data_IF_887795975693
#
_entry.id   IF_887795975693
#
_cell.length_a   1.000
_cell.length_b   1.000
_cell.length_c   1.000
_cell.angle_alpha   90.00
_cell.angle_beta   90.00
_cell.angle_gamma   90.00
#
_symmetry.space_group_name_H-M   'P 1'
#
loop_
_entity.id
_entity.type
_entity.pdbx_description
1 polymer ?
#
# COMPACT_ATOMS: atom_id res chain seq x y z
N UNK A 1 15.22 -4.35 -6.56
CA UNK A 1 14.72 -3.23 -6.01
C UNK A 1 12.69 -3.63 -6.72
N UNK A 2 11.78 -3.60 -5.76
CA UNK A 2 10.52 -3.78 -6.37
C UNK A 2 9.81 -2.34 -7.18
N UNK A 3 9.30 -2.45 -7.89
CA UNK A 3 8.96 -1.38 -9.23
C UNK A 3 7.44 -1.87 -9.53
N UNK A 4 7.12 -0.61 -10.05
CA UNK A 4 5.53 -1.02 -10.85
C UNK A 4 4.12 -1.03 -9.51
N UNK A 5 2.92 -1.61 -9.45
CA UNK A 5 2.02 -1.44 -9.30
C UNK A 5 2.00 -2.44 -7.79
N UNK A 6 2.12 -2.11 -6.92
CA UNK A 6 2.13 -2.86 -5.43
C UNK A 6 0.35 -2.50 -4.95
N UNK A 7 -0.47 -3.50 -4.54
CA UNK A 7 -1.77 -3.35 -4.17
C UNK A 7 -1.13 -3.29 -2.95
N UNK A 8 -2.05 -2.26 -2.33
CA UNK A 8 -2.47 -2.18 -0.85
C UNK A 8 -3.54 -2.93 -0.69
N UNK A 9 -3.44 -4.28 -0.60
CA UNK A 9 -4.64 -5.43 -0.64
C UNK A 9 -5.61 -5.27 0.52
N UNK A 10 -7.04 -5.21 0.83
CA UNK A 10 -7.95 -5.36 1.30
C UNK A 10 -8.10 -6.62 1.96
N UNK A 11 -7.82 -6.55 2.91
CA UNK A 11 -8.63 -8.05 3.88
C UNK A 11 -10.01 -8.40 3.62
N UNK A 12 -10.00 -9.72 3.13
CA UNK A 12 -11.75 -10.18 2.88
C UNK A 12 -12.14 -10.48 4.15
N UNK A 13 -13.31 -10.11 4.98
CA UNK A 13 -14.15 -10.49 5.92
C UNK A 13 -15.48 -10.86 6.05
N UNK A 14 -15.69 -11.88 6.62
CA UNK A 14 -17.38 -12.00 6.32
C UNK A 14 -18.23 -10.96 7.29
N UNK A 15 -19.84 -11.26 7.22
CA UNK A 15 -20.32 -10.40 8.06
C UNK A 15 -20.61 -10.10 9.20
N UNK A 16 -20.02 -11.04 9.95
CA UNK A 16 -19.76 -11.01 11.47
C UNK A 16 -18.39 -10.32 11.72
N UNK A 17 -17.58 -9.98 11.03
CA UNK A 17 -16.16 -9.36 10.82
C UNK A 17 -14.92 -9.93 11.06
N UNK A 18 -15.03 -11.39 10.99
CA UNK A 18 -14.68 -12.57 10.89
C UNK A 18 -13.77 -12.94 9.37
N UNK A 19 -12.57 -13.29 9.27
CA UNK A 19 -11.79 -13.33 8.16
C UNK A 19 -12.02 -14.35 7.06
N UNK A 20 -12.58 -13.96 5.42
CA UNK A 20 -12.92 -15.00 4.97
C UNK A 20 -11.84 -15.26 4.03
N UNK A 21 -10.89 -16.18 4.59
CA UNK A 21 -10.13 -17.42 4.07
C UNK A 21 -10.09 -17.17 2.66
N UNK A 22 -10.99 -17.96 2.53
CA UNK A 22 -11.66 -18.24 1.23
C UNK A 22 -11.50 -17.15 0.08
N UNK A 23 -11.81 -16.38 0.48
CA UNK A 23 -11.84 -15.20 0.00
C UNK A 23 -10.23 -14.25 -0.15
N UNK A 24 -9.95 -13.80 0.43
CA UNK A 24 -8.83 -13.69 0.60
C UNK A 24 -7.52 -14.73 -0.39
N UNK A 25 -7.57 -16.08 -0.64
CA UNK A 25 -7.01 -16.99 -1.66
C UNK A 25 -7.62 -16.56 -2.83
N UNK A 26 -9.07 -16.30 -3.00
CA UNK A 26 -9.39 -15.65 -4.39
C UNK A 26 -9.05 -14.49 -4.86
N UNK A 27 -8.84 -13.82 -3.99
CA UNK A 27 -8.03 -12.32 -4.22
C UNK A 27 -6.82 -12.15 -4.77
N UNK A 28 -6.46 -13.35 -3.88
CA UNK A 28 -4.57 -13.41 -3.96
C UNK A 28 -4.28 -13.82 -5.78
N UNK A 29 -5.23 -14.64 -6.36
CA UNK A 29 -4.93 -15.40 -7.15
C UNK A 29 -5.53 -14.28 -8.52
N UNK A 30 -6.49 -13.86 -8.19
CA UNK A 30 -6.96 -12.73 -9.23
C UNK A 30 -5.47 -11.76 -9.26
N UNK A 31 -5.57 -11.07 -8.25
CA UNK A 31 -4.15 -9.94 -8.41
C UNK A 31 -3.02 -10.72 -8.84
N UNK A 32 -2.62 -12.38 -8.59
CA UNK A 32 -1.25 -12.44 -9.50
C UNK A 32 -1.72 -12.87 -11.27
N UNK A 33 -3.06 -13.11 -11.20
CA UNK A 33 -3.51 -13.79 -12.93
C UNK A 33 -3.78 -12.00 -13.51
N UNK A 34 -3.90 -10.78 -12.97
CA UNK A 34 -4.08 -9.88 -13.40
C UNK A 34 -2.59 -8.56 -13.63
N UNK A 35 -1.87 -9.27 -12.97
CA UNK A 35 -0.25 -9.08 -13.02
C UNK A 35 0.23 -8.15 -12.11
N UNK A 36 -0.71 -8.12 -10.92
CA UNK A 36 0.02 -7.08 -10.16
C UNK A 36 1.50 -7.53 -9.63
N UNK A 37 2.28 -6.76 -9.42
CA UNK A 37 3.34 -6.73 -9.23
C UNK A 37 4.13 -7.10 -7.67
N UNK A 38 3.32 -6.73 -6.56
CA UNK A 38 3.51 -6.91 -5.37
C UNK A 38 2.00 -7.02 -4.63
N UNK A 39 2.17 -7.72 -3.73
CA UNK A 39 1.00 -7.90 -2.80
C UNK A 39 1.99 -7.06 -1.54
N UNK A 40 0.87 -5.71 -0.97
CA UNK A 40 0.83 -5.55 0.39
C UNK A 40 -0.07 -6.02 1.25
N UNK A 41 0.68 -6.79 2.20
CA UNK A 41 -1.04 -7.32 3.36
C UNK A 41 -0.91 -6.40 4.26
N UNK A 42 -1.81 -6.70 4.94
CA UNK A 42 -2.27 -5.80 6.12
C UNK A 42 -1.02 -4.39 6.31
N UNK A 43 -1.38 -3.46 5.11
CA UNK A 43 -1.42 -2.07 5.15
C UNK A 43 -2.38 -1.83 5.46
N UNK A 44 -2.77 -0.26 5.60
CA UNK A 44 -4.30 0.30 6.18
C UNK A 44 -4.96 0.21 5.55
N UNK A 45 -4.75 -0.59 4.21
CA UNK A 45 -6.20 -0.52 3.48
C UNK A 45 -6.73 -2.10 3.68
N UNK A 46 -5.53 -2.87 4.09
CA UNK A 46 -5.69 -4.51 4.88
C UNK A 46 -6.56 -4.46 5.97
N UNK A 47 -6.82 -3.37 6.82
CA UNK A 47 -7.62 -2.85 8.45
C UNK A 47 -6.52 -3.26 8.99
N UNK A 48 -5.18 -3.16 9.32
CA UNK A 48 -4.36 -3.43 10.44
C UNK A 48 -4.72 -3.12 11.56
N UNK A 49 -5.32 -2.08 12.18
CA UNK A 49 -5.50 -1.29 13.04
C UNK A 49 -6.51 -2.56 13.87
N UNK A 50 -7.45 -3.15 13.07
CA UNK A 50 -8.82 -3.61 13.46
C UNK A 50 -8.55 -5.02 14.08
N UNK A 51 -7.53 -5.66 13.15
CA UNK A 51 -7.00 -7.29 13.14
C UNK A 51 -5.45 -6.92 14.75
N UNK A 52 -6.05 -8.52 15.53
CA UNK A 52 -5.37 -8.25 17.10
C UNK A 52 -4.28 -9.14 16.31
N UNK A 53 -3.03 -8.96 17.16
CA UNK A 53 -1.48 -9.53 16.41
C UNK A 53 -1.84 -10.91 16.03
N UNK A 54 -2.57 -11.84 16.42
CA UNK A 54 -2.66 -13.18 15.75
C UNK A 54 -3.42 -13.37 14.29
N UNK A 55 -4.51 -12.81 14.32
CA UNK A 55 -4.72 -12.60 12.82
C UNK A 55 -4.11 -11.54 12.17
N UNK A 56 -3.62 -10.74 12.01
CA UNK A 56 -2.07 -9.88 11.53
C UNK A 56 -0.92 -10.83 10.92
N UNK A 57 -0.55 -11.58 11.73
CA UNK A 57 0.02 -12.28 11.82
C UNK A 57 0.22 -13.38 10.34
N UNK A 58 -1.09 -14.16 11.15
CA UNK A 58 -2.02 -15.47 10.14
C UNK A 58 -2.54 -15.19 8.61
N UNK A 59 -3.16 -13.20 8.69
CA UNK A 59 -3.34 -13.16 7.04
C UNK A 59 -1.77 -12.95 6.14
N UNK A 60 -0.35 -12.63 6.65
CA UNK A 60 0.84 -12.43 6.24
C UNK A 60 1.20 -13.96 5.77
N UNK A 61 1.15 -14.79 6.45
CA UNK A 61 1.65 -15.89 6.15
C UNK A 61 0.85 -16.53 5.55
N UNK A 62 -0.56 -16.54 5.18
CA UNK A 62 -1.40 -16.99 4.46
C UNK A 62 -1.06 -16.57 2.90
N UNK A 63 -1.02 -15.14 2.97
CA UNK A 63 -0.46 -14.26 1.90
C UNK A 63 0.50 -14.74 1.58
N UNK A 64 1.58 -15.12 1.87
CA UNK A 64 3.19 -15.77 1.32
C UNK A 64 2.78 -16.97 0.79
N UNK A 65 2.06 -17.91 1.31
CA UNK A 65 1.59 -19.21 0.77
C UNK A 65 1.21 -19.41 -0.18
N UNK A 66 -0.13 -18.62 -0.52
CA UNK A 66 -1.09 -18.53 -1.40
C UNK A 66 0.17 -17.79 -2.63
N UNK A 67 0.25 -17.06 -2.41
CA UNK A 67 1.14 -16.13 -3.02
C UNK A 67 2.14 -17.20 -4.24
N UNK A 68 3.02 -18.51 -3.56
CA UNK A 68 3.76 -19.11 -3.42
C UNK A 68 5.13 -18.78 -4.42
N UNK A 69 5.46 -17.65 -3.91
CA UNK A 69 6.82 -17.16 -4.91
C UNK A 69 6.71 -16.55 -6.29
N UNK A 70 5.31 -16.70 -6.51
CA UNK A 70 5.11 -15.81 -7.68
C UNK A 70 5.25 -14.50 -8.01
N UNK A 71 5.35 -13.81 -7.16
CA UNK A 71 5.19 -11.77 -6.89
C UNK A 71 5.33 -11.86 -5.27
N UNK A 72 6.65 -10.70 -5.04
CA UNK A 72 6.82 -10.35 -4.10
C UNK A 72 5.80 -10.05 -3.07
N UNK A 73 5.93 -10.55 -1.60
CA UNK A 73 4.46 -10.16 -0.58
C UNK A 73 5.10 -9.06 0.22
N UNK A 74 4.78 -7.79 0.44
CA UNK A 74 5.12 -6.65 1.78
C UNK A 74 4.27 -7.01 2.98
N UNK A 75 4.97 -7.35 4.12
CA UNK A 75 4.41 -6.86 5.27
C UNK A 75 3.98 -5.30 5.69
N UNK A 76 2.42 -5.06 6.12
CA UNK A 76 2.40 -3.55 6.80
C UNK A 76 2.92 -4.17 8.31
N UNK A 77 3.76 -3.57 8.87
CA UNK A 77 4.52 -3.68 10.44
C UNK A 77 4.40 -2.89 10.95
N UNK A 78 4.22 -1.25 10.67
CA UNK A 78 5.01 0.15 11.10
C UNK A 78 3.29 -0.31 12.37
N UNK A 79 3.66 0.54 13.44
CA UNK A 79 2.93 0.69 14.75
C UNK A 79 3.34 2.06 15.08
N UNK A 80 2.77 2.46 16.48
CA UNK A 80 3.18 3.93 16.80
C UNK A 80 4.38 3.78 18.44
N UNK A 81 4.70 2.07 17.96
CA UNK A 81 5.26 1.75 19.21
C UNK A 81 6.50 0.88 18.60
N UNK A 82 7.67 1.68 19.05
CA UNK A 82 9.38 0.78 18.51
C UNK A 82 8.84 -0.42 18.59
N UNK A 83 8.54 -0.98 19.86
CA UNK A 83 8.75 -2.28 20.31
C UNK A 83 8.00 -3.44 19.35
N UNK A 84 6.42 -2.99 19.19
CA UNK A 84 5.84 -3.72 18.75
C UNK A 84 5.78 -3.83 16.93
N UNK A 85 6.68 -2.65 16.65
CA UNK A 85 6.59 -2.32 15.07
C UNK A 85 7.85 -3.66 14.92
N UNK A 86 8.71 -3.91 16.49
CA UNK A 86 10.00 -4.91 16.02
C UNK A 86 9.23 -6.24 16.16
N UNK A 87 8.48 -6.09 16.71
CA UNK A 87 7.90 -7.51 16.98
C UNK A 87 6.94 -7.91 15.72
N UNK A 88 6.23 -7.52 15.12
CA UNK A 88 5.51 -7.47 13.98
C UNK A 88 6.36 -7.62 12.65
N UNK A 89 7.23 -6.82 12.51
CA UNK A 89 8.44 -6.78 11.83
C UNK A 89 9.04 -8.48 11.83
N UNK A 90 9.70 -8.65 12.69
CA UNK A 90 10.05 -10.16 12.82
C UNK A 90 9.31 -11.26 12.59
N UNK A 91 8.21 -11.12 12.78
CA UNK A 91 6.80 -11.97 12.78
C UNK A 91 6.94 -12.17 10.90
N UNK A 92 6.88 -11.02 10.43
CA UNK A 92 6.93 -10.82 8.96
C UNK A 92 7.91 -11.85 8.22
N UNK A 93 8.88 -11.33 8.67
CA UNK A 93 10.49 -11.77 8.25
C UNK A 93 10.66 -13.55 8.53
N UNK A 94 9.89 -13.55 9.12
CA UNK A 94 9.64 -15.22 9.97
C UNK A 94 8.50 -15.72 8.88
N UNK A 95 7.51 -15.20 8.35
CA UNK A 95 6.75 -15.68 7.07
C UNK A 95 7.23 -15.83 5.85
N UNK A 96 8.26 -14.63 5.87
CA UNK A 96 8.85 -14.79 4.54
C UNK A 96 8.93 -14.08 3.57
N UNK A 97 7.93 -12.97 4.12
CA UNK A 97 7.97 -11.53 2.96
C UNK A 97 9.24 -10.89 2.35
N UNK A 98 9.32 -10.59 1.23
CA UNK A 98 10.00 -9.78 0.82
C UNK A 98 10.28 -8.39 1.35
N UNK A 99 9.33 -7.70 1.92
CA UNK A 99 10.15 -6.24 2.47
C UNK A 99 8.83 -6.37 3.66
N UNK A 100 8.92 -5.18 4.46
CA UNK A 100 8.09 -4.72 5.36
C UNK A 100 8.07 -3.06 5.05
N UNK A 101 6.11 -2.67 5.22
CA UNK A 101 6.16 -1.88 5.44
C UNK A 101 5.91 -0.85 6.59
N UNK A 102 6.45 0.23 7.03
CA UNK A 102 6.28 0.68 8.26
C UNK A 102 6.02 2.49 8.31
N UNK A 103 4.77 2.69 8.25
CA UNK A 103 3.91 3.69 8.88
C UNK A 103 4.75 4.56 9.64
N UNK A 104 4.50 5.23 9.49
CA UNK A 104 5.20 6.34 10.46
C UNK A 104 4.36 6.63 12.00
N UNK A 105 4.92 6.91 12.93
CA UNK A 105 3.91 6.08 14.36
C UNK A 105 2.51 7.45 14.23
N UNK A 106 1.70 7.13 14.38
CA UNK A 106 0.79 7.91 14.67
C UNK A 106 0.37 8.38 16.03
N UNK A 107 -0.67 9.32 16.46
CA UNK A 107 -1.19 9.61 17.11
C UNK A 107 -0.42 10.17 18.45
N UNK A 108 0.78 9.59 18.70
CA UNK A 108 1.79 10.13 19.83
C UNK A 108 3.16 11.33 19.01
N UNK A 109 2.77 11.43 17.70
CA UNK A 109 3.29 12.50 17.35
C UNK A 109 4.81 12.74 17.49
N UNK A 110 6.03 11.81 16.89
CA UNK A 110 7.42 12.08 17.58
C UNK A 110 7.70 13.17 16.78
N UNK A 111 9.27 14.07 16.93
CA UNK A 111 9.67 15.15 16.28
C UNK A 111 10.64 14.01 15.56
N UNK A 112 11.17 14.94 14.40
CA UNK A 112 11.51 13.96 12.98
C UNK A 112 13.06 13.15 13.84
N UNK A 113 13.59 13.47 14.67
CA UNK A 113 14.81 12.80 15.90
C UNK A 113 14.64 11.19 16.39
N UNK A 114 13.01 11.53 17.07
CA UNK A 114 12.22 10.18 17.18
C UNK A 114 11.79 9.32 16.02
N UNK A 115 11.37 9.92 14.70
CA UNK A 115 10.77 9.08 14.34
C UNK A 115 12.68 8.58 13.51
N UNK A 116 13.72 8.75 13.31
CA UNK A 116 15.06 8.59 12.71
C UNK A 116 15.24 7.38 14.06
N UNK A 117 15.16 7.94 15.12
CA UNK A 117 15.52 6.49 16.24
C UNK A 117 14.78 5.09 16.41
N UNK A 118 13.25 5.58 15.68
CA UNK A 118 12.46 4.93 15.73
C UNK A 118 12.55 3.52 14.56
N UNK A 119 12.70 4.51 13.28
CA UNK A 119 13.50 3.27 12.30
C UNK A 119 14.34 2.80 12.27
N UNK A 120 15.50 3.78 12.88
CA UNK A 120 16.93 3.25 12.86
C UNK A 120 16.77 1.57 13.77
N UNK A 121 16.44 1.86 14.98
CA UNK A 121 15.74 0.95 15.98
C UNK A 121 15.16 -0.53 15.47
N UNK A 122 14.11 -0.37 14.41
CA UNK A 122 13.82 -1.15 13.72
C UNK A 122 14.82 -1.95 12.53
N UNK A 123 15.21 -1.50 12.17
CA UNK A 123 16.29 -1.51 10.88
C UNK A 123 17.40 -2.65 11.70
N UNK A 124 17.45 -1.85 12.89
CA UNK A 124 18.93 -2.64 13.60
C UNK A 124 18.14 -4.42 14.38
N UNK A 125 17.00 -4.46 14.30
CA UNK A 125 16.62 -5.67 15.29
C UNK A 125 16.24 -6.47 14.42
N UNK A 126 15.63 -6.47 12.67
CA UNK A 126 15.50 -6.86 12.17
C UNK A 126 16.07 -6.50 10.93
N UNK A 127 16.71 -7.86 9.97
CA UNK A 127 17.42 -7.70 8.88
C UNK A 127 16.54 -7.17 7.53
N UNK A 128 15.41 -7.74 7.48
CA UNK A 128 14.59 -7.41 6.04
C UNK A 128 14.36 -6.40 5.79
N UNK A 129 14.28 -6.11 4.33
CA UNK A 129 14.10 -4.91 3.82
C UNK A 129 13.04 -4.21 4.18
N UNK A 130 13.24 -2.73 4.30
CA UNK A 130 11.69 -1.93 5.33
C UNK A 130 11.63 -0.45 4.59
N UNK A 131 10.66 -0.62 3.65
CA UNK A 131 10.13 0.21 3.74
C UNK A 131 9.09 1.51 4.13
N UNK A 132 9.71 2.53 4.69
CA UNK A 132 9.06 3.74 5.18
C UNK A 132 7.73 4.04 4.59
N UNK A 133 6.83 4.62 5.23
CA UNK A 133 5.46 5.28 4.68
C UNK A 133 5.06 6.22 5.65
N UNK A 134 5.23 7.14 4.93
CA UNK A 134 5.14 8.93 5.20
C UNK A 134 3.59 9.60 4.57
N UNK A 135 2.58 9.45 5.72
CA UNK A 135 0.63 9.68 5.07
C UNK A 135 0.65 10.60 5.81
N UNK A 136 0.71 11.73 5.96
CA UNK A 136 0.23 12.98 7.24
C UNK A 136 -1.02 12.88 7.54
N UNK A 137 -2.09 12.93 6.57
CA UNK A 137 -3.14 13.25 6.56
C UNK A 137 -3.72 12.25 7.65
N UNK A 138 -3.44 11.21 7.83
CA UNK A 138 -3.79 9.52 8.56
C UNK A 138 -3.35 9.53 10.16
N UNK A 139 -1.71 10.31 9.73
CA UNK A 139 -0.91 10.08 10.99
C UNK A 139 -0.43 11.29 11.97
N UNK A 140 -1.26 12.24 11.47
CA UNK A 140 -1.03 13.55 12.20
C UNK A 140 0.73 13.96 12.53
N UNK A 141 1.23 13.41 11.50
CA UNK A 141 3.20 13.42 11.61
C UNK A 141 3.68 13.60 10.33
N UNK A 142 4.63 14.56 9.66
CA UNK A 142 4.85 14.45 9.00
C UNK A 142 6.06 14.21 8.48
N UNK A 143 7.36 13.22 8.32
CA UNK A 143 8.24 12.98 8.46
C UNK A 143 9.17 13.93 7.05
N UNK A 144 10.19 14.72 7.35
CA UNK A 144 10.81 15.83 6.74
C UNK A 144 11.71 14.81 5.50
N UNK A 145 11.80 14.86 4.79
CA UNK A 145 12.92 14.48 3.42
C UNK A 145 14.08 14.74 3.83
N UNK A 146 14.72 15.38 4.77
CA UNK A 146 16.29 15.08 5.68
C UNK A 146 16.31 13.85 6.51
N UNK A 147 15.21 13.75 6.88
CA UNK A 147 14.98 12.66 7.73
C UNK A 147 14.68 11.52 7.31
N UNK A 148 14.21 11.43 5.92
CA UNK A 148 14.54 10.48 5.07
C UNK A 148 15.57 9.91 4.63
N UNK A 149 16.63 10.96 3.99
CA UNK A 149 17.57 10.74 3.54
C UNK A 149 18.50 10.43 4.58
N UNK A 150 18.67 10.99 6.36
CA UNK A 150 19.33 10.09 6.94
C UNK A 150 19.02 8.84 7.32
N UNK A 151 18.11 8.45 6.79
CA UNK A 151 17.14 6.69 6.93
C UNK A 151 17.59 6.29 5.76
N UNK A 152 17.76 6.88 4.75
CA UNK A 152 18.17 6.01 3.75
C UNK A 152 19.57 5.45 3.46
N UNK A 153 20.78 5.90 4.34
CA UNK A 153 22.04 5.64 4.78
C UNK A 153 21.78 3.83 5.00
N UNK A 154 20.97 4.05 5.80
CA UNK A 154 20.64 2.24 5.96
C UNK A 154 20.34 1.49 5.57
N UNK A 155 21.57 0.82 5.47
CA UNK A 155 21.38 -0.82 4.40
C UNK A 155 19.91 -1.85 3.56
N UNK A 156 19.22 -2.03 4.97
CA UNK A 156 17.73 -2.21 4.92
C UNK A 156 16.58 -1.58 4.94
N UNK A 157 17.19 -0.41 4.96
CA UNK A 157 15.71 0.67 4.48
C UNK A 157 16.13 0.89 3.05
N UNK A 158 15.26 0.40 2.36
CA UNK A 158 15.52 0.26 0.68
C UNK A 158 14.35 1.58 0.24
N UNK A 159 13.63 2.20 0.69
CA UNK A 159 12.46 2.73 0.00
C UNK A 159 11.79 3.38 1.03
N UNK A 160 10.87 4.29 0.53
CA UNK A 160 9.71 4.84 0.76
C UNK A 160 8.56 5.32 0.12
N UNK A 161 7.46 4.96 0.53
CA UNK A 161 6.29 4.93 0.05
C UNK A 161 5.76 6.79 0.66
N UNK A 162 5.77 7.43 -0.38
CA UNK A 162 5.10 9.19 0.18
C UNK A 162 3.48 9.08 -0.27
N UNK A 163 2.59 9.05 0.29
CA UNK A 163 1.65 9.90 0.40
C UNK A 163 1.33 11.46 1.01
N UNK A 164 1.85 12.44 0.69
CA UNK A 164 1.74 13.59 0.85
C UNK A 164 1.36 14.14 -0.02
N UNK A 165 1.01 13.50 -1.56
CA UNK A 165 0.54 14.10 -2.41
C UNK A 165 1.26 15.86 -3.22
N UNK A 166 2.40 15.72 -3.01
CA UNK A 166 3.53 16.89 -3.03
C UNK A 166 4.93 16.12 -4.19
N UNK A 167 3.95 16.62 -5.53
CA UNK A 167 5.35 15.79 -6.45
C UNK A 167 6.63 16.56 -6.25
N UNK A 168 6.75 17.82 -6.10
CA UNK A 168 8.01 18.66 -5.66
C UNK A 168 8.96 17.90 -4.72
N UNK A 169 8.55 17.05 -3.64
CA UNK A 169 8.82 16.68 -2.86
C UNK A 169 9.18 15.35 -3.02
N UNK A 170 8.45 14.70 -3.75
CA UNK A 170 8.41 13.60 -3.98
C UNK A 170 9.75 13.80 -5.47
N UNK A 171 9.70 14.38 -6.20
CA UNK A 171 11.07 14.52 -7.06
C UNK A 171 12.64 15.40 -6.31
N UNK A 172 12.17 15.53 -5.09
CA UNK A 172 13.42 16.14 -4.50
C UNK A 172 13.79 15.27 -3.66
N UNK A 173 13.18 13.92 -2.96
CA UNK A 173 13.29 12.93 -2.65
C UNK A 173 14.43 11.84 -3.74
N UNK A 174 13.71 11.74 -4.92
CA UNK A 174 13.88 11.10 -6.02
C UNK A 174 15.60 11.94 -6.57
N UNK A 175 15.82 12.65 -6.54
CA UNK A 175 17.29 13.65 -6.81
C UNK A 175 18.60 12.99 -5.54
N UNK A 176 17.75 13.34 -3.98
CA UNK A 176 19.13 13.40 -3.12
C UNK A 176 19.03 11.80 -2.54
N UNK A 177 18.31 11.02 -2.85
CA UNK A 177 18.28 9.64 -2.49
C UNK A 177 19.44 8.92 -2.85
N UNK A 178 19.89 7.69 -2.45
CA UNK A 178 21.01 7.29 -3.12
C UNK A 178 20.66 6.15 -4.32
N UNK A 179 20.98 5.66 -5.25
CA UNK A 179 20.08 5.03 -6.73
C UNK A 179 19.32 3.71 -6.56
N UNK A 180 19.79 3.05 -5.52
CA UNK A 180 19.28 1.60 -4.78
C UNK A 180 17.96 1.83 -3.39
N UNK A 181 17.88 3.19 -3.24
CA UNK A 181 16.53 3.79 -2.55
C UNK A 181 15.26 3.83 -3.27
N UNK A 182 14.56 3.20 -3.48
CA UNK A 182 13.21 3.18 -4.08
C UNK A 182 12.09 4.96 -3.38
N UNK A 183 11.68 5.38 -4.59
CA UNK A 183 10.07 6.38 -4.09
C UNK A 183 9.20 5.69 -4.74
N UNK A 184 8.60 5.38 -3.74
CA UNK A 184 6.92 4.87 -4.39
C UNK A 184 5.88 6.10 -3.70
N UNK A 185 5.15 6.35 -4.98
CA UNK A 185 3.34 6.90 -4.69
C UNK A 185 2.80 6.37 -3.31
N UNK A 186 1.92 6.76 -2.66
CA UNK A 186 0.83 6.12 -1.84
C UNK A 186 -0.19 6.78 -2.09
N UNK A 187 -0.01 7.90 -3.20
CA UNK A 187 -1.35 8.90 -4.03
C UNK A 187 -1.41 8.00 -5.14
N UNK A 188 -2.98 7.25 -5.63
CA UNK A 188 -2.69 7.32 -6.95
C UNK A 188 -3.27 7.96 -7.85
N UNK A 189 -3.69 8.89 -7.63
CA UNK A 189 -3.59 10.09 -8.25
C UNK A 189 -2.91 10.80 -9.28
N UNK A 190 -1.51 11.03 -8.24
CA UNK A 190 -0.02 11.59 -9.10
C UNK A 190 0.57 10.34 -9.02
N UNK A 191 0.43 8.98 -8.80
CA UNK A 191 1.51 8.22 -9.32
C UNK A 191 2.20 8.32 -10.42
N UNK A 192 1.01 8.27 -11.62
CA UNK A 192 1.96 8.34 -12.81
C UNK A 192 3.12 9.29 -12.88
N UNK A 193 2.67 10.47 -12.35
CA UNK A 193 3.54 11.55 -12.51
C UNK A 193 4.60 11.32 -12.20
N UNK A 194 5.00 11.58 -10.61
CA UNK A 194 5.92 10.56 -10.14
C UNK A 194 6.42 9.42 -10.67
N UNK A 195 6.69 8.49 -11.02
CA UNK A 195 7.15 7.21 -11.43
C UNK A 195 7.59 8.18 -12.97
N UNK A 196 6.99 9.06 -13.92
CA UNK A 196 7.89 10.10 -14.78
C UNK A 196 8.62 10.62 -14.53
N UNK A 197 9.05 11.31 -12.97
CA UNK A 197 10.12 11.68 -12.72
C UNK A 197 10.93 11.05 -12.22
N UNK A 198 11.01 9.48 -12.25
CA UNK A 198 11.99 8.58 -11.40
C UNK A 198 11.77 7.66 -10.49
N UNK A 199 10.31 7.78 -9.83
CA UNK A 199 9.45 6.94 -8.95
C UNK A 199 9.42 5.41 -9.41
N UNK A 200 9.72 4.79 -8.85
CA UNK A 200 10.03 2.96 -8.87
C UNK A 200 8.47 2.57 -8.49
N UNK A 201 7.10 3.11 -8.62
CA UNK A 201 6.11 2.73 -8.43
C UNK A 201 4.86 3.29 -7.54
N UNK A 202 4.48 2.62 -7.53
CA UNK A 202 3.27 2.53 -6.77
C UNK A 202 2.46 1.77 -5.62
N UNK A 203 2.34 2.05 -4.11
CA UNK A 203 1.55 1.20 -3.19
C UNK A 203 0.05 1.66 -3.33
N UNK A 204 -1.06 1.27 -4.12
CA UNK A 204 -1.84 1.63 -4.71
C UNK A 204 -3.44 1.29 -3.92
N UNK A 205 -4.20 2.36 -3.52
CA UNK A 205 -5.75 1.64 -3.39
C UNK A 205 -6.73 0.97 -4.75
N UNK A 206 -6.62 1.88 -5.36
CA UNK A 206 -7.00 1.50 -7.07
C UNK A 206 -6.97 0.74 -7.56
N UNK A 207 -5.79 -0.69 -7.09
CA UNK A 207 -5.62 -1.16 -7.47
C UNK A 207 -5.94 -2.58 -7.32
N UNK A 208 -6.80 -2.57 -5.98
CA UNK A 208 -7.64 -3.37 -5.83
C UNK A 208 -8.97 -3.80 -6.80
N UNK A 209 -9.34 -2.26 -7.10
CA UNK A 209 -10.40 -2.85 -8.09
C UNK A 209 -10.11 -2.67 -9.53
N UNK A 210 -9.15 -1.99 -10.11
CA UNK A 210 -8.70 -1.83 -11.20
C UNK A 210 -6.75 -2.80 -11.53
N UNK A 211 -6.30 -3.99 -10.87
CA UNK A 211 -4.78 -4.57 -11.01
C UNK A 211 -4.33 -4.12 -12.22
N UNK A 212 -4.80 -4.48 -13.39
CA UNK A 212 -4.31 -4.80 -14.44
C UNK A 212 -3.81 -3.22 -15.68
N UNK A 213 -4.64 -2.50 -15.24
CA UNK A 213 -4.76 -1.05 -15.60
C UNK A 213 -3.82 -0.35 -15.19
N UNK A 214 -3.38 -0.78 -13.55
CA UNK A 214 -2.41 0.17 -12.57
C UNK A 214 -1.14 -0.94 -12.96
N UNK A 215 -1.52 -1.87 -13.40
CA UNK A 215 0.46 -2.51 -13.70
C UNK A 215 0.56 -1.90 -15.01
N UNK A 216 -0.15 -2.36 -16.08
CA UNK A 216 0.07 -1.54 -17.08
C UNK A 216 0.13 0.15 -17.17
N UNK A 217 -0.03 0.85 -16.57
CA UNK A 217 0.29 2.20 -16.64
C UNK A 217 1.25 2.44 -15.51
N UNK A 218 1.43 1.78 -14.63
CA UNK A 218 2.76 2.00 -14.04
C UNK A 218 4.58 1.14 -14.95
N UNK A 219 4.03 0.23 -15.69
CA UNK A 219 4.78 -0.28 -16.34
C UNK A 219 5.80 0.31 -17.35
N UNK A 220 4.34 1.54 -18.06
CA UNK A 220 4.85 2.64 -19.36
C UNK A 220 5.60 3.40 -18.66
N UNK A 221 5.00 3.79 -17.18
CA UNK A 221 5.53 5.23 -16.05
C UNK A 221 6.80 4.86 -16.30
N UNK A 222 7.19 3.89 -15.38
CA UNK A 222 8.38 3.29 -15.21
C UNK A 222 9.48 3.20 -16.44
N UNK A 223 9.01 3.34 -17.23
CA UNK A 223 9.66 2.14 -18.90
C UNK A 223 10.05 4.15 -19.17
N UNK A 224 9.75 5.45 -18.90
CA UNK A 224 9.43 6.33 -19.55
C UNK A 224 8.29 6.69 -20.84
N UNK A 225 7.85 5.66 -20.86
CA UNK A 225 6.83 5.96 -22.13
C UNK A 225 5.55 6.73 -21.78
N UNK A 226 5.72 8.24 -21.68
CA UNK A 226 5.11 9.22 -21.42
C UNK A 226 3.62 9.24 -21.67
N UNK A 227 3.03 8.91 -22.94
CA UNK A 227 2.06 8.85 -23.89
C UNK A 227 1.14 7.57 -23.24
N UNK A 228 1.61 6.45 -23.31
CA UNK A 228 1.15 5.33 -22.65
C UNK A 228 0.56 5.26 -21.63
N UNK A 229 1.31 6.01 -20.79
CA UNK A 229 1.25 6.16 -18.99
C UNK A 229 -0.18 7.29 -18.74
N UNK A 230 -0.21 8.36 -19.35
CA UNK A 230 -0.72 9.36 -19.34
C UNK A 230 -2.28 9.40 -19.93
N UNK A 231 -2.04 8.15 -21.11
CA UNK A 231 -3.85 7.77 -21.53
C UNK A 231 -3.96 6.70 -20.47
N UNK A 232 -3.26 5.43 -19.80
CA UNK A 232 -4.19 4.59 -18.94
C UNK A 232 -4.36 5.48 -17.47
N UNK A 233 -3.78 6.29 -17.24
CA UNK A 233 -4.03 7.32 -16.15
C UNK A 233 -5.15 7.98 -16.00
N UNK A 234 -5.52 8.49 -17.42
CA UNK A 234 -6.54 9.16 -17.60
C UNK A 234 -7.65 8.37 -17.66
N UNK A 235 -7.80 6.89 -17.66
CA UNK A 235 -8.98 6.33 -17.64
C UNK A 235 -9.22 6.03 -16.34
N UNK A 236 -7.88 5.50 -15.66
CA UNK A 236 -7.89 5.41 -14.04
C UNK A 236 -8.58 6.73 -12.94
N UNK A 237 -8.54 7.71 -13.62
CA UNK A 237 -8.43 9.25 -13.05
C UNK A 237 -9.85 8.93 -12.11
N UNK A 238 -11.30 8.65 -12.27
CA UNK A 238 -12.27 8.72 -11.77
C UNK A 238 -12.47 7.53 -10.85
N UNK A 239 -11.64 6.67 -10.99
CA UNK A 239 -11.41 5.66 -10.30
C UNK A 239 -10.48 5.76 -8.66
N UNK A 240 -9.53 6.52 -9.23
CA UNK A 240 -8.40 7.00 -8.32
C UNK A 240 -9.39 8.15 -6.96
N UNK A 241 -10.50 8.72 -7.77
CA UNK A 241 -10.91 9.85 -6.85
C UNK A 241 -12.21 9.04 -6.47
N UNK A 242 -12.79 8.09 -7.00
CA UNK A 242 -14.23 7.20 -6.30
C UNK A 242 -13.72 6.45 -5.07
N UNK A 243 -12.32 5.89 -4.91
CA UNK A 243 -11.74 5.01 -3.75
C UNK A 243 -11.59 5.87 -2.61
N UNK A 244 -11.88 7.15 -2.40
CA UNK A 244 -11.79 8.23 -1.07
C UNK A 244 -12.91 8.97 -1.24
N UNK A 245 -14.16 8.56 -1.79
CA UNK A 245 -15.30 9.24 -1.61
C UNK A 245 -15.35 9.42 -0.14
N UNK A 246 -15.36 8.41 0.61
CA UNK A 246 -15.48 7.82 2.10
C UNK A 246 -13.60 7.28 2.58
N UNK A 247 -13.58 7.43 3.87
CA UNK A 247 -12.43 6.61 4.49
C UNK A 247 -12.07 5.39 3.87
N UNK A 248 -10.78 5.07 3.36
CA UNK A 248 -10.09 4.27 2.57
C UNK A 248 -10.03 2.92 3.81
N UNK A 249 -10.00 1.63 3.86
CA UNK A 249 -10.66 1.04 2.58
C UNK A 249 -12.25 1.01 2.18
N UNK A 250 -13.06 2.03 2.58
CA UNK A 250 -14.71 1.67 2.35
C UNK A 250 -14.83 1.70 1.29
N UNK A 251 -14.66 2.58 -0.13
CA UNK A 251 -14.99 2.50 -1.11
C UNK A 251 -14.16 1.04 -2.18
N UNK A 252 -12.98 0.64 -1.63
CA UNK A 252 -12.17 -0.06 -2.44
C UNK A 252 -12.72 -1.49 -1.77
N UNK A 253 -13.04 -1.90 -0.44
CA UNK A 253 -13.60 -3.39 -0.30
C UNK A 253 -15.27 -2.91 -0.58
N UNK A 254 -16.00 -1.87 -1.05
CA UNK A 254 -17.14 -2.13 -1.77
C UNK A 254 -16.81 -2.35 -3.47
N UNK A 255 -15.84 -1.62 -3.55
CA UNK A 255 -15.56 -1.89 -5.46
C UNK A 255 -15.39 -3.10 -5.90
N UNK A 256 -14.39 -3.76 -4.55
CA UNK A 256 -13.84 -5.46 -4.95
C UNK A 256 -15.76 -5.99 -4.66
N UNK A 257 -15.90 -6.16 -3.76
CA UNK A 257 -17.31 -6.78 -3.44
C UNK A 257 -18.22 -6.49 -4.67
N UNK A 258 -18.53 -5.66 -5.41
CA UNK A 258 -19.19 -5.58 -6.61
C UNK A 258 -18.38 -6.38 -8.05
N UNK A 259 -17.45 -6.13 -7.59
CA UNK A 259 -16.75 -7.74 -8.42
C UNK A 259 -16.82 -9.05 -8.26
N UNK A 260 -17.97 -9.21 -7.41
CA UNK A 260 -17.91 -10.32 -6.92
C UNK A 260 -16.79 -11.54 -6.04
N UNK A 261 -15.73 -10.93 -5.91
CA UNK A 261 -14.53 -11.27 -5.47
C UNK A 261 -14.22 -11.96 -4.00
N UNK A 262 -14.98 -10.95 -3.42
CA UNK A 262 -15.01 -10.70 -1.75
C UNK A 262 -16.40 -10.30 -1.36
N UNK A 263 -16.84 -10.91 0.30
CA UNK A 263 -17.91 -10.51 1.18
C UNK A 263 -17.88 -9.26 0.91
N UNK A 264 -19.04 -8.57 1.60
CA UNK A 264 -19.46 -7.07 1.99
C UNK A 264 -18.71 -6.87 3.22
N UNK A 265 -17.84 -8.02 4.04
CA UNK A 265 -17.70 -7.92 5.34
C UNK A 265 -16.12 -6.92 5.61
N UNK A 266 -16.66 -5.62 6.41
CA UNK A 266 -15.47 -4.86 7.40
C UNK A 266 -16.11 -4.64 8.95
N UNK A 267 -14.89 -4.20 9.63
CA UNK A 267 -14.73 -4.10 10.75
C UNK A 267 -15.10 -2.84 11.82
N UNK A 268 -15.97 -2.52 12.30
CA UNK A 268 -15.88 -1.42 13.35
C UNK A 268 -14.46 -1.23 13.61
N UNK A 269 -14.17 0.47 13.92
CA UNK A 269 -15.27 1.82 13.44
C UNK A 269 -15.22 1.86 12.27
N UNK A 270 -14.89 0.92 11.16
CA UNK A 270 -15.22 1.23 9.61
C UNK A 270 -16.50 0.33 9.49
N UNK A 271 -17.46 1.07 8.48
CA UNK A 271 -18.70 0.76 8.13
C UNK A 271 -18.66 0.37 6.68
N UNK A 272 -19.84 0.05 6.41
CA UNK A 272 -20.37 -0.18 4.87
C UNK A 272 -20.06 0.82 4.28
N UNK A 273 -20.02 1.10 2.42
CA UNK A 273 -19.86 2.50 2.29
C UNK A 273 -21.66 2.90 2.26
N UNK A 274 -21.70 4.33 2.35
CA UNK A 274 -23.04 4.65 2.38
C UNK A 274 -23.57 4.75 1.08
N UNK A 275 -24.84 4.50 1.01
CA UNK A 275 -25.38 4.51 -0.24
C UNK A 275 -25.38 5.49 -1.33
N UNK A 276 -25.71 6.76 -0.63
CA UNK A 276 -25.46 7.94 -1.43
C UNK A 276 -23.75 7.43 -2.92
N UNK A 277 -23.16 7.10 -1.85
CA UNK A 277 -21.46 6.70 -3.25
C UNK A 277 -21.64 5.75 -3.78
N UNK A 278 -22.69 4.66 -3.60
CA UNK A 278 -22.88 3.94 -4.78
C UNK A 278 -23.08 3.75 -6.40
N UNK A 279 -23.54 4.63 -6.63
CA UNK A 279 -23.69 5.12 -7.77
C UNK A 279 -22.61 5.77 -8.46
N UNK A 280 -21.65 6.50 -8.28
CA UNK A 280 -20.26 7.07 -7.80
C UNK A 280 -19.61 6.25 -8.18
N UNK A 281 -19.12 5.51 -7.23
CA UNK A 281 -17.91 4.14 -7.34
C UNK A 281 -18.10 3.50 -8.46
N UNK A 282 -19.56 3.01 -9.10
CA UNK A 282 -19.65 2.28 -10.01
C UNK A 282 -19.66 2.86 -11.16
N UNK A 283 -20.01 3.71 -11.44
CA UNK A 283 -19.49 4.84 -12.45
C UNK A 283 -18.27 5.16 -12.52
N UNK A 284 -17.64 5.11 -11.88
CA UNK A 284 -16.15 4.91 -11.70
C UNK A 284 -15.30 3.83 -12.25
N UNK A 285 -15.74 2.79 -12.10
CA UNK A 285 -15.73 1.02 -11.96
C UNK A 285 -16.04 0.92 -13.43
N UNK A 286 -17.26 1.58 -14.05
CA UNK A 286 -17.40 1.22 -15.30
C UNK A 286 -16.74 2.04 -16.53
N UNK A 287 -16.45 3.00 -15.95
CA UNK A 287 -15.59 4.27 -16.95
C UNK A 287 -13.63 3.36 -16.99
N UNK A 288 -13.31 2.75 -15.91
CA UNK A 288 -12.02 2.33 -15.78
C UNK A 288 -11.84 0.48 -16.77
N UNK A 289 -13.50 0.20 -17.26
CA UNK A 289 -13.69 -1.22 -17.34
C UNK A 289 -13.36 -2.13 -16.87
N UNK A 290 -13.67 -2.07 -15.32
CA UNK A 290 -13.15 -2.88 -13.98
C UNK A 290 -14.73 -3.88 -13.73
N UNK A 291 -15.86 -3.50 -14.34
CA UNK A 291 -17.50 -3.71 -13.77
C UNK A 291 -18.16 -3.90 -15.01
#
# INVERSE_FOLDING_TARGET
MLTGSMVAMVTPMNGDGSIDWAGLERLIEHHVDQGTDAIVSVGTTGESATLNHGEHAEVIERTVKAVAGRIPVIGGTGSNSTEESIALTRTAQQAGVRACLLVVPYYNKPPQEGLYQHFRSIAEAVSVPQILYNVPGRTGVDMANDTTLRLSEIDNIVGIKDATNDLDRGADLIRRCPDDFAVYSGEDGTACRLMLAGGKGTISVSANAAPRLMHEMCTAAVAGDEETALQLDGQLRNLHAAMFVQSNPIPAKWAVCQQGLIGGGIRLPLVALDDEYHDTVRAAMNTAGVL
#
